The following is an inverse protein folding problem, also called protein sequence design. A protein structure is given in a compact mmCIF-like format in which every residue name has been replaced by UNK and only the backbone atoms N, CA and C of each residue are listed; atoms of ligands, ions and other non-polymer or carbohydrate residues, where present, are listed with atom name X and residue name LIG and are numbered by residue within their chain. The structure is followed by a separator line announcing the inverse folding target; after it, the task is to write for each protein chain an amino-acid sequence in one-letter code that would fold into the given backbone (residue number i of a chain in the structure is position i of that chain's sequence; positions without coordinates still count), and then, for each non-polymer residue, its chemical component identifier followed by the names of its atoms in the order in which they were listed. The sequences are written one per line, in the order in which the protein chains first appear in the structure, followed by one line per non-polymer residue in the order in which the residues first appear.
data_IF_781998751759
#
_entry.id   IF_781998751759
#
_cell.length_a   1.000
_cell.length_b   1.000
_cell.length_c   1.000
_cell.angle_alpha   90.00
_cell.angle_beta   90.00
_cell.angle_gamma   90.00
#
_symmetry.space_group_name_H-M   'P 1'
#
loop_
_entity.id
_entity.type
_entity.pdbx_description
1 polymer ?
#
# COMPACT_ATOMS: atom_id res chain seq x y z
N UNK A 1 32.44 20.70 -20.75
CA UNK A 1 31.89 19.62 -20.93
C UNK A 1 30.48 19.82 -20.68
N UNK A 2 29.84 19.65 -21.53
CA UNK A 2 28.24 19.58 -20.57
C UNK A 2 27.84 17.97 -19.63
N UNK A 3 27.62 18.82 -18.57
CA UNK A 3 27.27 17.37 -17.46
C UNK A 3 25.85 16.94 -17.83
N UNK A 4 26.55 15.29 -17.65
CA UNK A 4 25.29 14.80 -18.06
C UNK A 4 24.16 15.12 -16.53
N UNK A 5 23.11 15.34 -17.25
CA UNK A 5 21.99 15.52 -16.13
C UNK A 5 20.82 14.54 -16.35
N UNK A 6 21.10 13.73 -15.46
CA UNK A 6 20.54 12.52 -15.41
C UNK A 6 19.94 11.56 -17.07
N UNK A 7 20.62 9.98 -17.06
CA UNK A 7 20.08 9.07 -18.12
C UNK A 7 18.79 8.12 -17.63
N UNK A 8 18.02 7.27 -18.38
CA UNK A 8 17.40 6.66 -17.76
C UNK A 8 18.16 5.33 -17.75
N UNK A 9 18.39 4.84 -16.55
CA UNK A 9 18.69 3.43 -16.94
C UNK A 9 18.61 2.10 -17.67
N UNK A 10 17.60 2.23 -18.22
CA UNK A 10 16.96 1.02 -19.08
C UNK A 10 17.21 1.79 -20.23
N UNK A 11 17.36 2.56 -21.15
CA UNK A 11 17.08 3.19 -22.29
C UNK A 11 16.09 3.49 -22.73
N UNK A 12 14.79 3.90 -21.81
CA UNK A 12 13.40 4.07 -22.11
C UNK A 12 13.45 5.52 -22.95
N UNK A 13 13.15 5.41 -23.78
CA UNK A 13 13.37 7.18 -24.41
C UNK A 13 11.97 7.45 -24.05
N UNK A 14 11.86 8.90 -23.40
CA UNK A 14 10.52 9.65 -23.74
C UNK A 14 10.09 10.21 -24.78
N UNK A 15 9.13 9.89 -25.43
CA UNK A 15 7.97 9.76 -26.81
C UNK A 15 7.25 11.37 -26.43
N UNK A 16 7.16 11.65 -25.21
CA UNK A 16 5.81 12.27 -24.86
C UNK A 16 6.09 13.83 -25.36
N UNK A 17 5.07 14.71 -26.18
CA UNK A 17 5.86 15.86 -26.28
C UNK A 17 5.01 16.55 -25.03
N UNK A 18 5.38 18.03 -25.16
CA UNK A 18 5.22 18.90 -24.03
C UNK A 18 3.12 19.26 -24.30
N UNK A 19 2.47 18.85 -25.30
CA UNK A 19 0.83 19.10 -25.79
C UNK A 19 0.14 17.79 -24.83
N UNK A 20 0.87 16.53 -24.99
CA UNK A 20 0.51 15.78 -24.00
C UNK A 20 0.58 15.79 -22.90
N UNK A 21 1.69 16.38 -22.43
CA UNK A 21 1.65 16.76 -21.12
C UNK A 21 -0.07 17.85 -20.27
N UNK A 22 0.21 18.45 -21.42
CA UNK A 22 -1.13 19.37 -21.72
C UNK A 22 -2.87 18.76 -20.91
N UNK A 23 -2.62 17.96 -22.25
CA UNK A 23 -3.69 16.76 -22.63
C UNK A 23 -4.06 16.16 -20.99
N UNK A 24 -3.00 15.76 -20.58
CA UNK A 24 -2.69 14.84 -19.05
C UNK A 24 -3.54 16.03 -18.13
N UNK A 25 -2.80 17.04 -18.03
CA UNK A 25 -3.06 17.89 -16.99
C UNK A 25 -4.52 18.30 -16.93
N UNK A 26 -5.16 18.57 -17.95
CA UNK A 26 -6.44 18.69 -18.19
C UNK A 26 -7.43 17.62 -17.68
N UNK A 27 -7.04 16.83 -18.40
CA UNK A 27 -7.72 15.20 -18.59
C UNK A 27 -7.97 15.03 -16.49
N UNK A 28 -6.94 14.89 -16.02
CA UNK A 28 -6.93 15.21 -14.91
C UNK A 28 -7.61 16.52 -13.54
N UNK A 29 -7.42 17.42 -14.34
CA UNK A 29 -8.44 18.49 -13.47
C UNK A 29 -10.40 18.17 -14.04
N UNK A 30 -10.44 17.32 -15.08
CA UNK A 30 -11.32 16.92 -15.18
C UNK A 30 -12.25 16.03 -14.73
N UNK A 31 -11.58 14.55 -13.80
CA UNK A 31 -11.84 13.74 -12.78
C UNK A 31 -12.54 14.38 -11.76
N UNK A 32 -13.74 14.64 -11.62
CA UNK A 32 -14.37 14.51 -10.19
C UNK A 32 -13.80 12.96 -9.54
N UNK A 33 -13.39 12.84 -7.97
CA UNK A 33 -13.27 11.53 -7.57
C UNK A 33 -14.18 11.99 -6.49
N UNK A 34 -14.91 10.76 -6.06
CA UNK A 34 -15.67 10.79 -5.38
C UNK A 34 -15.21 9.68 -4.25
N UNK A 35 -15.34 10.78 -3.16
CA UNK A 35 -14.52 10.15 -1.64
C UNK A 35 -16.13 9.51 -0.71
N UNK A 36 -16.77 9.92 -0.76
CA UNK A 36 -18.05 9.52 0.09
C UNK A 36 -18.13 8.09 0.23
N UNK A 37 -17.60 7.32 -0.71
CA UNK A 37 -17.61 5.07 -0.26
C UNK A 37 -16.44 5.45 0.61
N UNK A 38 -17.24 5.06 1.41
CA UNK A 38 -16.56 4.04 2.97
C UNK A 38 -16.55 2.78 2.92
N UNK A 39 -15.49 2.06 2.59
CA UNK A 39 -15.69 0.58 2.60
C UNK A 39 -16.05 0.14 3.77
N UNK A 40 -17.23 -0.86 3.74
CA UNK A 40 -17.73 -2.00 5.33
C UNK A 40 -16.56 -1.83 6.20
N UNK A 41 -16.52 -1.65 7.43
CA UNK A 41 -15.41 -2.03 7.97
C UNK A 41 -16.09 -3.66 9.29
N UNK A 42 -15.38 -4.75 9.47
CA UNK A 42 -15.52 -5.55 10.31
C UNK A 42 -15.30 -4.84 11.79
N UNK A 43 -16.59 -4.57 12.53
CA UNK A 43 -16.46 -4.04 13.80
C UNK A 43 -15.60 -4.70 14.82
N UNK A 44 -15.57 -6.31 14.61
CA UNK A 44 -14.60 -7.06 15.51
C UNK A 44 -14.05 -8.09 14.97
N UNK A 45 -12.99 -8.10 14.35
CA UNK A 45 -11.76 -8.80 14.02
C UNK A 45 -11.45 -10.25 15.64
N UNK A 46 -11.38 -11.69 14.84
CA UNK A 46 -11.24 -12.85 15.75
C UNK A 46 -9.45 -12.21 15.87
N UNK A 47 -9.11 -11.35 16.63
CA UNK A 47 -7.77 -11.10 17.33
C UNK A 47 -7.42 -12.30 18.04
N UNK A 48 -8.05 -13.26 18.94
CA UNK A 48 -7.31 -14.85 19.47
C UNK A 48 -6.70 -15.34 18.49
N UNK A 49 -7.63 -15.65 17.34
CA UNK A 49 -7.39 -16.60 16.20
C UNK A 49 -5.72 -16.11 15.30
N UNK A 50 -6.22 -15.07 15.40
CA UNK A 50 -4.54 -14.28 14.69
C UNK A 50 -3.01 -14.62 15.13
N UNK A 51 -3.57 -14.70 16.54
CA UNK A 51 -2.07 -14.69 17.43
C UNK A 51 -1.93 -16.28 17.75
N UNK A 52 -2.81 -16.92 17.52
CA UNK A 52 -2.90 -18.43 17.75
C UNK A 52 -2.70 -19.13 16.58
N UNK A 53 -2.90 -19.03 15.33
CA UNK A 53 -3.64 -19.92 14.31
C UNK A 53 -2.25 -19.84 13.61
N UNK A 54 -1.96 -21.24 13.67
CA UNK A 54 -0.59 -22.23 13.25
C UNK A 54 -1.44 -22.98 12.01
N UNK A 55 -2.25 -23.81 11.83
CA UNK A 55 -2.63 -24.40 10.89
C UNK A 55 -3.97 -24.32 9.96
N UNK A 56 -4.40 -22.98 9.90
CA UNK A 56 -5.16 -22.75 9.13
C UNK A 56 -4.73 -21.56 8.11
N UNK A 57 -5.47 -22.26 6.71
CA UNK A 57 -4.47 -20.56 5.97
C UNK A 57 -5.97 -19.80 6.04
N UNK A 58 -5.33 -18.32 6.61
CA UNK A 58 -5.77 -17.18 6.20
C UNK A 58 -5.41 -16.40 5.83
N UNK A 59 -6.13 -15.44 5.35
CA UNK A 59 -6.35 -14.27 4.15
C UNK A 59 -6.80 -13.08 5.17
N UNK A 60 -6.21 -12.17 5.33
CA UNK A 60 -7.17 -10.30 5.98
C UNK A 60 -6.68 -9.13 4.99
N UNK A 61 -7.94 -8.95 4.56
CA UNK A 61 -7.47 -7.43 3.77
C UNK A 61 -7.10 -5.95 5.26
N UNK A 62 -6.06 -5.92 4.79
CA UNK A 62 -6.07 -4.51 5.93
C UNK A 62 -6.52 -3.09 5.02
N UNK A 63 -6.12 -3.05 4.02
CA UNK A 63 -6.47 -2.12 2.66
C UNK A 63 -5.27 -1.95 1.84
N UNK A 64 -5.65 -1.13 0.83
CA UNK A 64 -4.97 -0.82 -0.14
C UNK A 64 -4.30 -2.22 -0.97
N UNK A 65 -3.04 -2.61 -0.76
CA UNK A 65 -2.57 -3.38 -1.27
C UNK A 65 -1.79 -4.15 -0.16
N UNK A 66 -2.34 -3.97 1.10
CA UNK A 66 -1.96 -4.43 2.40
C UNK A 66 -2.80 -5.80 3.03
N UNK A 67 -2.09 -6.78 3.07
CA UNK A 67 -2.77 -8.25 3.24
C UNK A 67 -2.12 -8.80 4.52
N UNK A 68 -2.70 -9.41 5.48
CA UNK A 68 -2.06 -10.25 6.34
C UNK A 68 -2.40 -12.02 6.21
N UNK A 69 -1.42 -12.49 5.37
CA UNK A 69 -1.39 -13.88 5.31
C UNK A 69 -1.26 -14.83 6.28
N UNK A 70 -1.67 -16.11 6.52
CA UNK A 70 -1.13 -16.81 7.87
C UNK A 70 -1.21 -18.15 6.88
N UNK A 71 -0.08 -18.76 6.66
CA UNK A 71 -0.43 -20.12 5.72
C UNK A 71 1.12 -20.89 6.33
N UNK A 72 0.92 -22.06 6.75
CA UNK A 72 1.54 -23.07 7.14
C UNK A 72 2.45 -22.99 7.92
N UNK A 73 1.96 -22.16 8.97
CA UNK A 73 2.18 -21.86 10.18
C UNK A 73 3.23 -20.46 10.33
N UNK A 74 3.24 -19.51 8.96
CA UNK A 74 3.73 -18.08 8.65
C UNK A 74 2.77 -17.45 9.14
N UNK A 75 3.50 -15.84 9.34
CA UNK A 75 2.56 -14.74 8.95
C UNK A 75 3.46 -13.73 7.97
N UNK A 76 2.84 -13.95 6.73
CA UNK A 76 3.43 -12.79 5.95
C UNK A 76 2.43 -11.59 5.33
N UNK A 77 3.12 -10.17 5.62
CA UNK A 77 2.56 -9.04 5.21
C UNK A 77 2.95 -8.33 4.04
N UNK A 78 1.93 -7.85 2.51
CA UNK A 78 2.49 -7.55 2.18
C UNK A 78 2.41 -6.07 2.18
N UNK A 79 3.25 -5.35 1.37
CA UNK A 79 2.53 -3.65 1.10
C UNK A 79 2.81 -3.26 2.37
N UNK A 80 2.91 -3.11 3.40
CA UNK A 80 2.51 -2.76 4.70
C UNK A 80 2.29 -1.05 4.99
N UNK A 81 0.89 -0.72 4.73
CA UNK A 81 0.75 0.63 4.61
C UNK A 81 -0.43 0.77 6.20
N UNK A 82 0.02 1.41 7.34
CA UNK A 82 -1.06 1.51 8.38
C UNK A 82 -0.93 3.20 8.54
N UNK A 83 -0.48 3.80 7.51
CA UNK A 83 -0.66 5.69 7.52
C UNK A 83 -1.91 5.96 7.12
N UNK A 84 -1.96 6.89 8.12
CA UNK A 84 -3.77 7.35 8.14
C UNK A 84 -3.79 8.62 7.11
N UNK A 85 -2.14 9.15 6.27
CA UNK A 85 -2.28 9.68 5.43
C UNK A 85 -0.86 9.56 4.45
N UNK A 86 -0.64 9.34 3.07
CA UNK A 86 0.03 9.48 2.31
C UNK A 86 0.48 10.31 1.54
N UNK A 87 1.69 11.54 1.58
CA UNK A 87 1.80 12.68 1.28
C UNK A 87 0.34 13.76 1.76
N UNK A 88 -0.38 13.95 0.35
CA UNK A 88 -1.35 14.96 0.70
C UNK A 88 -2.68 13.87 0.67
N UNK A 89 -2.44 12.47 0.47
CA UNK A 89 -3.75 11.75 0.21
C UNK A 89 -4.18 11.21 1.77
N UNK A 90 -4.92 11.64 2.40
CA UNK A 90 -5.50 11.02 3.74
C UNK A 90 -6.36 9.22 3.50
N UNK A 91 -6.13 8.33 3.95
CA UNK A 91 -7.24 7.02 4.04
C UNK A 91 -8.29 7.31 4.26
N UNK A 92 -9.56 6.81 3.57
CA UNK A 92 -10.49 7.11 3.82
C UNK A 92 -11.20 5.57 4.94
N UNK A 93 -10.52 4.69 4.71
CA UNK A 93 -11.10 3.47 5.86
C UNK A 93 -9.87 3.24 6.79
N UNK A 94 -10.65 3.50 7.89
CA UNK A 94 -9.34 2.77 8.90
C UNK A 94 -8.99 1.09 8.54
N UNK A 95 -7.57 1.17 8.91
CA UNK A 95 -6.92 -0.46 8.25
C UNK A 95 -7.72 -1.47 9.15
N UNK A 96 -8.22 -2.47 8.33
CA UNK A 96 -8.82 -4.31 8.48
C UNK A 96 -8.41 -4.24 10.08
N UNK A 97 -7.52 -4.19 10.30
CA UNK A 97 -6.46 -4.73 11.63
C UNK A 97 -5.10 -3.52 12.29
N UNK A 98 -5.90 -3.28 13.87
CA UNK A 98 -4.83 -2.15 13.63
C UNK A 98 -3.64 -2.81 13.67
N UNK A 99 -2.87 -1.73 13.90
CA UNK A 99 -1.13 -1.94 13.91
C UNK A 99 -0.91 -2.82 15.30
N UNK A 100 -1.49 -2.08 16.50
CA UNK A 100 -1.14 -2.92 17.66
C UNK A 100 -2.15 -4.25 17.92
N UNK A 101 -2.53 -4.80 17.10
CA UNK A 101 -3.26 -6.16 17.28
C UNK A 101 -2.59 -7.51 16.21
N UNK A 102 -2.02 -6.74 15.49
CA UNK A 102 -1.11 -7.18 14.49
C UNK A 102 -0.54 -8.83 15.13
N UNK A 103 -0.70 -9.80 14.92
CA UNK A 103 0.29 -10.97 15.30
C UNK A 103 2.00 -10.79 14.67
N UNK A 104 2.59 -11.41 15.62
CA UNK A 104 4.13 -11.50 14.87
C UNK A 104 4.23 -11.74 13.53
N UNK A 105 4.88 -11.12 12.97
CA UNK A 105 4.92 -11.23 11.00
C UNK A 105 6.40 -11.77 11.12
N UNK A 106 6.69 -12.70 10.35
CA UNK A 106 7.83 -13.72 9.78
C UNK A 106 8.23 -13.08 8.60
N UNK A 107 7.83 -12.29 7.26
CA UNK A 107 7.53 -12.25 5.85
C UNK A 107 7.21 -10.72 6.23
N UNK A 108 7.87 -10.03 5.43
CA UNK A 108 7.13 -8.58 4.80
C UNK A 108 7.46 -8.80 3.02
N UNK A 109 6.69 -8.97 1.91
CA UNK A 109 6.66 -8.73 0.93
C UNK A 109 6.57 -7.13 0.45
N UNK A 110 7.61 -6.67 -0.71
CA UNK A 110 7.54 -5.34 -0.92
C UNK A 110 7.46 -6.01 -2.54
N UNK A 111 6.24 -5.22 -3.01
CA UNK A 111 6.28 -5.50 -4.64
C UNK A 111 6.92 -4.31 -5.42
N UNK A 112 6.93 -2.75 -4.73
CA UNK A 112 7.77 -2.34 -5.69
C UNK A 112 7.98 -0.36 -4.36
N UNK A 113 9.11 0.17 -4.64
CA UNK A 113 9.24 1.49 -4.19
C UNK A 113 8.98 2.43 -4.16
N UNK A 114 7.17 2.59 -4.29
CA UNK A 114 6.34 3.42 -4.09
C UNK A 114 6.19 4.11 -2.98
N UNK A 115 5.72 4.85 -2.79
CA UNK A 115 5.32 5.53 -1.36
C UNK A 115 3.89 4.33 -0.83
N UNK A 116 3.12 4.62 -1.51
CA UNK A 116 2.29 3.41 -1.25
C UNK A 116 1.93 2.39 -1.07
N UNK A 117 3.33 1.60 -1.29
CA UNK A 117 3.77 0.21 -1.00
C UNK A 117 4.93 0.08 -0.57
N UNK A 118 5.63 1.17 -0.30
CA UNK A 118 6.81 0.70 0.56
C UNK A 118 6.62 2.50 1.55
N UNK A 119 5.90 2.24 2.96
CA UNK A 119 6.17 2.97 4.29
C UNK A 119 7.27 2.53 5.27
N UNK A 120 7.87 3.12 5.36
CA UNK A 120 9.56 2.59 6.62
C UNK A 120 8.79 2.83 7.94
N UNK A 121 7.87 3.70 8.06
CA UNK A 121 7.42 3.93 9.29
C UNK A 121 6.66 2.47 9.94
N UNK A 122 5.34 1.55 8.92
CA UNK A 122 4.57 0.77 8.95
C UNK A 122 5.84 -0.31 8.54
N UNK A 123 6.91 -0.36 8.09
CA UNK A 123 7.50 -1.64 7.87
C UNK A 123 8.35 -1.59 9.28
N UNK A 124 8.85 -0.52 9.79
CA UNK A 124 9.10 -0.86 11.66
C UNK A 124 8.62 -0.70 12.60
N UNK A 125 7.48 -1.29 12.31
CA UNK A 125 6.35 -1.38 13.72
C UNK A 125 5.11 -2.34 13.22
N UNK A 126 5.68 -3.08 12.32
CA UNK A 126 5.01 -4.84 11.68
C UNK A 126 5.66 -5.64 12.42
#
# INVERSE_FOLDING_TARGET
MIRKRYENLDSVQTTKRLVDLHRWYRERKRKQKDWSYQIPHVEHYETALLHTNRTHTLLSWIGHSTFVIQVNGLTIVTDPIWAKRLGTIKRLSDPGILLHDMPNVDVILISHSHYDHLHFSSIKSA
#
